data_IF_406383537913
#
_entry.id   IF_406383537913
#
_cell.length_a   1.000
_cell.length_b   1.000
_cell.length_c   1.000
_cell.angle_alpha   90.00
_cell.angle_beta   90.00
_cell.angle_gamma   90.00
#
_symmetry.space_group_name_H-M   'P 1'
#
loop_
_entity.id
_entity.type
_entity.pdbx_description
1 polymer ?
#
# COMPACT_ATOMS: atom_id res chain seq x y z
N UNK A 1 -3.33 5.15 17.73
CA UNK A 1 -4.30 5.42 16.68
C UNK A 1 -3.99 7.00 16.14
N UNK A 2 -3.42 8.08 17.22
CA UNK A 2 -2.98 9.22 17.01
C UNK A 2 -1.69 9.23 15.73
N UNK A 3 -1.14 8.20 15.74
CA UNK A 3 0.21 8.19 15.25
C UNK A 3 -0.40 7.58 13.55
N UNK A 4 -1.16 6.83 13.75
CA UNK A 4 -2.15 6.37 12.35
C UNK A 4 -1.99 7.06 11.66
N UNK A 5 -3.34 8.36 12.84
CA UNK A 5 -3.51 9.28 11.54
C UNK A 5 -2.95 10.48 10.76
N UNK A 6 -1.65 11.09 11.60
CA UNK A 6 -0.60 11.80 10.94
C UNK A 6 -0.24 11.04 9.67
N UNK A 7 0.08 9.53 10.00
CA UNK A 7 0.76 8.67 8.81
C UNK A 7 0.08 8.49 7.53
N UNK A 8 -1.50 8.54 8.08
CA UNK A 8 -2.25 8.54 6.98
C UNK A 8 -2.60 9.99 5.89
N UNK A 9 -2.54 10.97 6.94
CA UNK A 9 -2.51 12.27 6.19
C UNK A 9 -0.81 12.62 5.71
N UNK A 10 0.31 12.19 5.88
CA UNK A 10 1.38 12.10 4.97
C UNK A 10 1.55 11.38 3.91
N UNK A 11 0.16 10.38 4.18
CA UNK A 11 0.68 9.32 2.79
C UNK A 11 -0.48 10.03 2.18
N UNK A 12 -1.54 10.26 2.19
CA UNK A 12 -2.62 11.10 1.19
C UNK A 12 -1.93 12.71 0.28
N UNK A 13 -0.69 13.61 1.40
CA UNK A 13 -0.59 14.28 1.08
C UNK A 13 0.98 13.95 -0.30
N UNK A 14 1.65 12.42 -0.35
CA UNK A 14 2.40 11.94 -0.90
C UNK A 14 1.48 11.61 -2.43
N UNK A 15 0.61 11.17 -2.20
CA UNK A 15 -0.11 10.59 -3.37
C UNK A 15 -0.84 11.83 -3.79
N UNK A 16 -1.27 12.85 -2.90
CA UNK A 16 -1.72 14.11 -3.88
C UNK A 16 -0.26 15.00 -4.83
N UNK A 17 0.51 15.21 -4.36
CA UNK A 17 1.79 15.81 -4.87
C UNK A 17 2.48 14.94 -5.78
N UNK A 18 2.30 13.56 -5.77
CA UNK A 18 3.32 12.80 -7.49
C UNK A 18 2.34 13.35 -8.66
N UNK A 19 3.02 13.44 -9.47
CA UNK A 19 2.86 13.14 -10.92
C UNK A 19 2.97 11.63 -11.46
N UNK A 20 3.12 10.78 -10.62
CA UNK A 20 3.73 9.24 -11.21
C UNK A 20 1.86 8.83 -11.37
N UNK A 21 0.83 9.21 -10.99
CA UNK A 21 -0.28 8.86 -11.40
C UNK A 21 -0.78 9.11 -13.01
N UNK A 22 -1.00 8.43 -13.64
CA UNK A 22 -1.10 8.80 -15.33
C UNK A 22 -2.77 9.41 -14.92
N UNK A 23 -3.99 8.33 -14.28
CA UNK A 23 -5.17 8.40 -14.33
C UNK A 23 -5.86 8.80 -13.04
N UNK A 24 -6.43 10.36 -13.44
CA UNK A 24 -6.41 11.15 -11.75
C UNK A 24 -7.68 10.65 -10.96
N UNK A 25 -8.43 9.38 -11.69
CA UNK A 25 -9.72 8.76 -11.36
C UNK A 25 -8.93 7.51 -10.43
N UNK A 26 -7.94 6.63 -10.49
CA UNK A 26 -7.12 5.96 -10.04
C UNK A 26 -6.44 6.90 -8.62
N UNK A 27 -6.22 7.69 -8.45
CA UNK A 27 -5.27 8.69 -8.09
C UNK A 27 -6.34 8.94 -6.49
N UNK A 28 -7.78 9.29 -7.27
CA UNK A 28 -8.87 9.90 -6.23
C UNK A 28 -9.30 8.49 -5.49
N UNK A 29 -9.24 7.06 -6.02
CA UNK A 29 -9.42 5.86 -5.38
C UNK A 29 -8.31 5.16 -4.51
N UNK A 30 -7.32 5.98 -4.50
CA UNK A 30 -5.87 5.85 -3.91
C UNK A 30 -6.66 6.28 -2.27
N UNK A 31 -6.67 7.97 -2.68
CA UNK A 31 -7.07 8.71 -1.67
C UNK A 31 -7.95 8.48 -0.47
N UNK A 32 -9.54 8.14 -1.58
CA UNK A 32 -10.54 7.59 -0.42
C UNK A 32 -10.55 6.09 0.08
N UNK A 33 -9.74 4.91 -0.40
CA UNK A 33 -9.01 4.12 0.27
C UNK A 33 -8.43 4.33 1.29
N UNK A 34 -7.26 5.09 1.40
CA UNK A 34 -6.75 6.04 2.64
C UNK A 34 -7.79 6.56 3.29
N UNK A 35 -8.32 7.60 3.05
CA UNK A 35 -9.68 7.97 3.80
C UNK A 35 -10.65 7.05 4.56
N UNK A 36 -10.92 6.12 4.01
CA UNK A 36 -11.40 5.07 5.01
C UNK A 36 -10.78 4.36 5.81
N UNK A 37 -9.66 4.31 6.21
CA UNK A 37 -8.64 3.67 7.01
C UNK A 37 -9.28 4.71 8.82
N UNK A 38 -9.75 5.94 8.01
CA UNK A 38 -9.89 7.10 9.04
C UNK A 38 -11.32 7.54 9.67
N UNK A 39 -12.30 6.64 8.59
CA UNK A 39 -13.77 6.78 8.88
C UNK A 39 -13.99 5.20 9.66
N UNK A 40 -13.18 4.12 9.66
CA UNK A 40 -13.35 2.73 10.51
C UNK A 40 -12.73 3.28 11.97
N UNK A 41 -12.03 4.14 12.14
CA UNK A 41 -11.62 4.37 13.79
C UNK A 41 -12.44 4.16 14.68
N UNK A 42 -13.45 4.01 14.47
CA UNK A 42 -14.52 3.94 15.90
C UNK A 42 -15.20 2.36 15.36
N UNK A 43 -14.97 1.59 14.46
CA UNK A 43 -15.92 0.86 14.05
C UNK A 43 -15.68 -0.61 15.04
N UNK A 44 -16.56 -1.07 15.28
CA UNK A 44 -16.59 -2.37 16.28
C UNK A 44 -17.16 -3.71 14.96
N UNK A 45 -16.74 -4.78 15.27
CA UNK A 45 -15.58 -5.25 16.42
C UNK A 45 -14.21 -4.48 16.11
N UNK A 46 -13.26 -4.55 17.43
CA UNK A 46 -11.96 -3.84 17.00
C UNK A 46 -11.11 -5.12 16.15
N UNK A 47 -11.46 -5.99 15.81
CA UNK A 47 -10.66 -7.11 15.13
C UNK A 47 -11.00 -6.86 13.45
N UNK A 48 -12.59 -6.25 13.38
CA UNK A 48 -12.30 -6.05 12.13
C UNK A 48 -12.41 -4.58 11.51
N UNK A 49 -12.14 -3.57 12.71
CA UNK A 49 -11.20 -2.31 12.09
C UNK A 49 -10.00 -2.91 12.31
N UNK A 50 -9.18 -3.42 12.61
CA UNK A 50 -7.52 -3.69 12.56
C UNK A 50 -7.37 -4.66 11.14
N UNK A 51 -8.43 -5.33 10.53
CA UNK A 51 -8.39 -5.90 9.09
C UNK A 51 -8.85 -4.98 8.42
N UNK A 52 -9.21 -4.21 8.45
CA UNK A 52 -9.74 -3.14 7.38
C UNK A 52 -8.97 -2.11 7.32
N UNK A 53 -8.31 -1.66 8.23
CA UNK A 53 -6.77 -0.70 8.27
C UNK A 53 -5.93 -1.32 7.26
N UNK A 54 -5.41 -2.64 7.84
CA UNK A 54 -4.50 -3.15 6.63
C UNK A 54 -5.11 -3.50 5.04
N UNK A 55 -6.09 -4.07 5.07
CA UNK A 55 -6.41 -4.21 3.75
C UNK A 55 -6.91 -2.81 2.54
N UNK A 56 -6.80 -1.66 3.25
CA UNK A 56 -7.08 -0.33 2.75
C UNK A 56 -5.50 0.17 2.81
N UNK A 57 -4.85 0.09 3.32
CA UNK A 57 -3.47 -0.11 3.55
C UNK A 57 -3.44 -0.33 1.68
N UNK A 58 -2.99 -1.83 2.32
CA UNK A 58 -1.94 -2.60 0.90
C UNK A 58 -2.88 -2.20 -0.44
N UNK A 59 -4.29 -2.20 -0.25
CA UNK A 59 -5.02 -1.95 -1.73
C UNK A 59 -4.41 -0.30 -2.06
N UNK A 60 -4.30 0.28 -1.62
CA UNK A 60 -4.05 1.90 -1.84
C UNK A 60 -2.40 2.11 -2.04
N UNK A 61 -1.73 0.53 -1.62
CA UNK A 61 -0.22 0.49 -2.46
C UNK A 61 -0.28 -0.42 -3.53
N UNK A 62 -1.10 -0.96 -3.60
CA UNK A 62 -1.11 -1.98 -4.58
C UNK A 62 -1.50 -1.40 -6.07
N UNK A 63 -2.87 -0.25 -5.77
CA UNK A 63 -2.93 0.26 -6.69
C UNK A 63 -1.95 1.56 -7.14
N UNK A 64 -1.48 2.21 -6.42
CA UNK A 64 -0.41 3.21 -6.60
C UNK A 64 0.88 2.43 -7.26
N UNK A 65 1.33 1.42 -7.02
CA UNK A 65 2.20 0.52 -7.65
C UNK A 65 2.08 0.20 -9.09
N UNK A 66 0.58 -0.44 -9.25
CA UNK A 66 0.33 -0.33 -10.96
C UNK A 66 -0.02 0.92 -11.53
N UNK A 67 -0.29 1.91 -11.13
CA UNK A 67 -0.53 3.49 -11.90
C UNK A 67 1.11 3.57 -11.79
N UNK A 68 1.97 3.36 -10.98
CA UNK A 68 3.59 3.46 -11.24
C UNK A 68 3.81 2.85 -11.94
N UNK A 69 3.65 1.41 -12.48
CA UNK A 69 4.36 0.74 -13.42
C UNK A 69 3.30 0.97 -14.89
N UNK A 70 2.15 1.64 -15.30
CA UNK A 70 1.27 1.73 -15.86
C UNK A 70 1.60 2.75 -16.39
N UNK A 71 2.27 3.77 -15.81
CA UNK A 71 2.67 5.68 -16.31
C UNK A 71 4.34 5.36 -16.67
N UNK A 72 5.08 3.96 -16.22
CA UNK A 72 6.32 3.84 -16.99
C UNK A 72 6.22 3.38 -18.06
N UNK A 73 5.07 2.84 -18.74
CA UNK A 73 4.93 1.89 -19.71
C UNK A 73 5.68 0.70 -19.36
N UNK A 74 5.31 0.26 -18.51
CA UNK A 74 6.21 -1.49 -17.71
C UNK A 74 5.31 -2.09 -17.90
N UNK A 75 5.12 -3.04 -18.91
CA UNK A 75 3.78 -4.15 -19.32
C UNK A 75 4.34 -5.91 -18.08
N UNK A 76 3.67 -5.66 -17.45
CA UNK A 76 3.35 -6.96 -16.29
C UNK A 76 2.03 -8.04 -16.70
N UNK A 77 2.87 -9.29 -16.91
CA UNK A 77 1.75 -10.40 -16.88
C UNK A 77 0.79 -10.47 -16.30
N UNK A 78 -0.27 -10.58 -16.59
CA UNK A 78 -1.22 -10.80 -15.86
C UNK A 78 -1.44 -11.68 -14.73
N UNK A 79 -0.27 -13.33 -14.81
CA UNK A 79 -0.71 -13.77 -13.94
C UNK A 79 0.05 -13.60 -12.97
N UNK A 80 0.95 -11.90 -12.92
CA UNK A 80 1.78 -11.42 -11.71
C UNK A 80 1.28 -9.82 -12.25
N UNK A 81 -0.24 -10.07 -11.82
CA UNK A 81 -0.19 -8.28 -11.56
C UNK A 81 -1.04 -7.97 -10.09
N UNK A 82 0.30 -8.46 -9.44
CA UNK A 82 -0.11 -7.96 -7.54
C UNK A 82 0.94 -7.48 -7.12
N UNK A 83 0.92 -6.72 -6.31
CA UNK A 83 1.88 -6.26 -5.19
C UNK A 83 3.32 -6.33 -5.39
N UNK A 84 4.02 -7.90 -5.60
CA UNK A 84 4.92 -8.67 -5.42
C UNK A 84 5.67 -8.48 -7.11
N UNK A 85 4.65 -8.61 -7.98
CA UNK A 85 4.98 -8.37 -9.35
C UNK A 85 5.12 -7.09 -9.64
N UNK A 86 4.19 -6.23 -9.15
CA UNK A 86 4.46 -4.72 -9.71
C UNK A 86 6.07 -4.26 -9.11
N UNK A 87 6.51 -4.60 -7.46
CA UNK A 87 7.64 -4.16 -7.47
C UNK A 87 8.89 -5.44 -8.29
N UNK A 88 8.70 -5.95 -8.41
CA UNK A 88 9.69 -6.63 -9.71
C UNK A 88 10.07 -6.28 -10.48
N UNK A 89 8.95 -5.78 -11.60
CA UNK A 89 8.42 -4.80 -12.52
C UNK A 89 9.86 -3.69 -12.41
N UNK A 90 9.11 -3.18 -11.39
CA UNK A 90 9.77 -1.87 -10.98
C UNK A 90 11.54 -2.11 -10.48
N UNK A 91 11.60 -3.14 -10.12
CA UNK A 91 13.37 -3.42 -9.94
C UNK A 91 13.85 -3.62 -11.25
N UNK A 92 13.27 -4.76 -12.08
CA UNK A 92 13.85 -5.23 -12.61
C UNK A 92 13.81 -3.87 -14.30
N UNK A 93 13.66 -3.11 -14.12
CA UNK A 93 13.19 -1.99 -15.07
C UNK A 93 15.02 -1.32 -15.19
N UNK A 94 15.24 -0.56 -16.58
CA UNK A 94 16.49 -0.05 -16.73
C UNK A 94 16.31 1.56 -17.38
N UNK A 95 16.25 2.56 -16.33
CA UNK A 95 17.16 2.26 -15.17
C UNK A 95 15.92 1.64 -14.07
N UNK A 96 16.56 1.25 -12.86
CA UNK A 96 16.02 0.54 -11.76
C UNK A 96 14.96 1.76 -11.14
N UNK A 97 13.52 1.90 -11.02
CA UNK A 97 12.95 2.46 -10.32
C UNK A 97 12.89 2.26 -8.81
N UNK A 98 12.97 0.87 -8.48
CA UNK A 98 13.12 0.22 -7.40
C UNK A 98 13.97 0.05 -6.79
N UNK A 99 15.07 -0.08 -5.11
CA UNK A 99 15.91 -1.38 -5.40
C UNK A 99 15.62 -2.43 -4.83
N UNK A 100 16.29 -3.50 -5.20
CA UNK A 100 15.77 -4.81 -4.50
C UNK A 100 15.28 -4.72 -2.63
N UNK A 101 16.21 -4.11 -2.15
CA UNK A 101 16.12 -3.79 -0.62
C UNK A 101 14.64 -3.16 -0.27
N UNK A 102 14.35 -2.44 -1.02
CA UNK A 102 12.54 -0.97 -0.94
C UNK A 102 11.54 -2.43 -1.49
N UNK A 103 12.51 -3.43 -2.62
CA UNK A 103 11.43 -4.17 -3.00
C UNK A 103 10.81 -5.29 -1.56
N UNK A 104 11.95 -5.65 -1.23
CA UNK A 104 12.35 -7.27 -0.25
C UNK A 104 11.23 -6.20 0.99
N UNK A 105 11.41 -5.03 1.50
CA UNK A 105 11.05 -4.28 2.70
C UNK A 105 9.24 -4.75 2.45
N UNK A 106 9.27 -3.81 1.32
CA UNK A 106 7.65 -3.41 0.97
C UNK A 106 6.87 -5.21 0.93
N UNK A 107 7.44 -6.37 0.30
CA UNK A 107 6.98 -7.75 0.21
C UNK A 107 6.80 -8.02 1.35
N UNK A 108 8.19 -8.35 3.00
CA UNK A 108 7.86 -8.73 3.87
C UNK A 108 6.92 -7.93 4.55
N UNK A 109 7.39 -6.28 4.61
CA UNK A 109 6.19 -5.73 5.76
C UNK A 109 4.88 -4.83 5.35
N UNK A 110 4.69 -5.22 4.02
CA UNK A 110 2.92 -4.99 3.38
C UNK A 110 2.33 -6.29 3.24
N UNK A 111 3.04 -7.15 2.07
CA UNK A 111 2.61 -7.94 1.03
C UNK A 111 2.23 -9.51 2.08
N UNK A 112 3.24 -9.91 2.68
CA UNK A 112 3.10 -10.53 3.34
C UNK A 112 2.10 -10.83 4.53
N UNK A 113 2.03 -9.53 5.45
CA UNK A 113 1.18 -9.32 6.09
C UNK A 113 -0.24 -9.38 5.89
N UNK A 114 -0.44 -8.86 4.64
CA UNK A 114 -2.19 -8.51 3.88
C UNK A 114 -2.09 -10.07 3.38
N UNK A 115 -1.30 -10.80 3.21
CA UNK A 115 -1.48 -12.29 2.88
C UNK A 115 -2.05 -13.24 4.08
N UNK A 116 -0.93 -13.26 4.98
CA UNK A 116 -1.85 -14.11 6.46
C UNK A 116 -2.80 -13.42 6.46
N UNK A 117 -3.52 -12.79 6.27
CA UNK A 117 -4.75 -11.82 7.39
C UNK A 117 -6.03 -12.41 5.66
N UNK A 118 -5.19 -12.42 4.95
CA UNK A 118 -6.39 -12.48 3.47
C UNK A 118 -6.90 -14.26 3.37
N UNK A 119 -5.71 -15.21 3.29
CA UNK A 119 -5.93 -16.64 3.24
C UNK A 119 -5.86 -17.19 4.63
N UNK A 120 -5.89 -16.78 5.71
CA UNK A 120 -5.68 -17.29 6.91
C UNK A 120 -7.33 -17.20 7.48
N UNK A 121 -8.24 -17.66 7.68
CA UNK A 121 -9.05 -17.43 8.02
C UNK A 121 -9.09 -17.60 9.88
N UNK A 122 -9.84 -16.56 10.55
CA UNK A 122 -10.23 -16.03 11.90
C UNK A 122 -8.54 -15.19 12.36
N UNK A 123 -7.59 -15.25 10.95
CA UNK A 123 -6.27 -14.36 11.13
C UNK A 123 -6.98 -12.85 11.14
N UNK A 124 -6.32 -12.03 12.19
CA UNK A 124 -6.27 -10.83 12.47
C UNK A 124 -5.12 -9.88 13.07
N UNK A 125 -4.88 -8.58 12.53
CA UNK A 125 -3.75 -8.21 13.39
C UNK A 125 -3.81 -8.25 14.48
N UNK A 126 -3.09 -8.63 15.58
CA UNK A 126 -2.95 -9.08 16.94
C UNK A 126 -3.28 -7.63 17.74
N UNK A 127 -2.42 -6.95 17.50
CA UNK A 127 -2.64 -4.75 18.18
C UNK A 127 -2.55 -3.99 16.98
N UNK A 128 -2.58 -3.02 17.31
CA UNK A 128 -2.75 -1.67 16.33
C UNK A 128 -1.06 -1.28 16.54
N UNK A 129 -0.46 -2.08 17.29
CA UNK A 129 1.26 -1.70 16.56
C UNK A 129 1.17 -2.50 15.06
N UNK A 130 1.05 -3.54 15.21
CA UNK A 130 1.29 -4.20 14.23
C UNK A 130 0.16 -3.54 12.80
N UNK A 131 -0.43 -2.69 12.93
CA UNK A 131 -1.29 -1.86 12.26
C UNK A 131 -0.91 -0.51 11.78
N UNK A 132 -0.05 0.19 12.61
CA UNK A 132 0.83 1.29 12.86
C UNK A 132 2.41 1.06 12.35
N UNK A 133 2.61 -0.47 12.09
CA UNK A 133 3.97 -0.73 11.53
C UNK A 133 3.55 -1.11 9.93
N UNK A 134 2.48 -1.52 9.64
CA UNK A 134 2.44 -2.00 8.36
C UNK A 134 1.99 -0.32 8.13
N UNK A 135 1.19 0.37 8.44
CA UNK A 135 1.15 1.57 7.50
C UNK A 135 2.68 2.88 7.20
N UNK A 136 3.61 2.31 8.42
CA UNK A 136 5.03 2.71 8.49
C UNK A 136 5.72 2.21 6.82
N UNK A 137 5.23 0.42 6.70
CA UNK A 137 6.09 0.23 5.61
C UNK A 137 5.83 0.83 4.42
N UNK A 138 3.90 0.59 4.34
CA UNK A 138 3.14 1.28 3.74
C UNK A 138 3.95 2.61 2.88
N UNK A 139 4.10 3.63 4.13
CA UNK A 139 4.54 4.68 3.86
C UNK A 139 5.79 5.05 2.95
N UNK A 140 6.63 4.23 3.72
CA UNK A 140 8.00 3.86 3.15
C UNK A 140 8.08 3.46 1.65
N UNK A 141 7.40 2.37 1.42
CA UNK A 141 7.39 2.05 0.12
C UNK A 141 6.50 3.36 -0.88
N UNK A 142 5.45 3.78 -0.77
CA UNK A 142 4.80 5.05 -1.62
C UNK A 142 5.51 6.16 -1.45
N UNK A 143 6.65 6.28 -0.46
CA UNK A 143 7.81 7.38 -0.68
C UNK A 143 8.90 7.54 -1.62
N UNK A 144 8.83 5.94 -1.96
CA UNK A 144 10.01 5.74 -2.61
C UNK A 144 9.73 5.34 -4.27
N UNK A 145 8.36 5.14 -4.29
CA UNK A 145 7.63 4.59 -5.67
C UNK A 145 7.34 6.21 -6.10
N UNK A 146 6.82 6.79 -5.05
CA UNK A 146 5.66 8.24 -5.79
C UNK A 146 6.80 9.25 -6.59
N UNK A 147 8.28 9.12 -5.94
CA UNK A 147 9.07 10.04 -6.33
C UNK A 147 9.16 10.62 -7.84
#
# INVERSE_FOLDING_TARGET
MKNLQKRLSTIILLVNSTTAFADPAAKAAVIEELREISKIANLQPLNRRRLLAVLHLARSLETSLREVVDSNGIVVEAKKRNMGGYLSALADHAPPLVNYTVKHNCIRDVTKVRNRIAHTAGSYPQNDNLVEATAQAAYACLSLILR
#
